data_IF_943853762156
#
_entry.id   IF_943853762156
#
_cell.length_a   1.000
_cell.length_b   1.000
_cell.length_c   1.000
_cell.angle_alpha   90.00
_cell.angle_beta   90.00
_cell.angle_gamma   90.00
#
_symmetry.space_group_name_H-M   'P 1'
#
loop_
_entity.id
_entity.type
_entity.pdbx_description
1 polymer ?
#
# COMPACT_ATOMS: atom_id res chain seq x y z
N UNK A 1 -28.78 60.76 30.80
CA UNK A 1 -29.36 59.04 30.61
C UNK A 1 -29.61 59.49 28.91
N UNK A 2 -28.30 58.79 28.36
CA UNK A 2 -27.88 59.01 27.34
C UNK A 2 -27.72 57.46 26.60
N UNK A 3 -27.75 56.96 26.00
CA UNK A 3 -27.88 55.46 25.02
C UNK A 3 -26.61 55.16 24.41
N UNK A 4 -26.53 53.63 24.17
CA UNK A 4 -26.33 53.15 22.33
C UNK A 4 -24.65 52.67 22.18
N UNK A 5 -24.75 51.44 22.35
CA UNK A 5 -24.29 50.85 21.32
C UNK A 5 -22.73 50.46 20.99
N UNK A 6 -22.41 48.91 21.53
CA UNK A 6 -21.79 47.78 20.68
C UNK A 6 -20.37 48.20 20.71
N UNK A 7 -19.30 46.85 20.94
CA UNK A 7 -18.52 46.41 19.66
C UNK A 7 -17.93 45.35 20.32
N UNK A 8 -17.81 44.09 20.47
CA UNK A 8 -16.16 43.39 20.19
C UNK A 8 -14.89 43.88 21.08
N UNK A 9 -14.76 42.75 21.75
CA UNK A 9 -12.68 42.20 21.18
C UNK A 9 -12.57 40.71 22.23
N UNK A 10 -11.85 39.62 21.67
CA UNK A 10 -10.80 39.21 21.99
C UNK A 10 -11.21 38.39 23.17
N UNK A 11 -11.14 36.89 23.18
CA UNK A 11 -10.90 35.51 24.10
C UNK A 11 -10.36 34.94 22.92
N UNK A 12 -10.43 35.15 21.75
CA UNK A 12 -9.31 33.86 20.82
C UNK A 12 -8.15 33.75 21.23
N UNK A 13 -7.43 32.87 22.01
CA UNK A 13 -6.61 32.74 22.39
C UNK A 13 -5.80 31.21 23.09
N UNK A 14 -7.14 30.51 23.82
CA UNK A 14 -6.51 29.20 25.13
C UNK A 14 -7.43 28.00 24.32
N UNK A 15 -8.65 28.04 23.69
CA UNK A 15 -9.15 26.98 23.00
C UNK A 15 -8.79 25.90 21.84
N UNK A 16 -7.14 26.27 21.55
CA UNK A 16 -6.80 25.83 20.16
C UNK A 16 -5.78 24.64 19.66
N UNK A 17 -5.70 23.79 21.18
CA UNK A 17 -4.62 22.83 21.02
C UNK A 17 -5.11 21.29 21.54
N UNK A 18 -6.28 21.01 22.11
CA UNK A 18 -6.71 19.77 22.47
C UNK A 18 -7.85 18.84 21.73
N UNK A 19 -8.60 19.83 21.48
CA UNK A 19 -9.61 18.97 20.52
C UNK A 19 -9.73 18.57 19.22
N UNK A 20 -8.60 17.99 18.44
CA UNK A 20 -8.40 17.98 17.13
C UNK A 20 -7.54 16.39 17.68
N UNK A 21 -8.04 15.58 18.43
CA UNK A 21 -7.39 13.96 18.43
C UNK A 21 -8.42 13.87 17.27
N UNK A 22 -7.69 13.51 16.37
CA UNK A 22 -7.65 12.54 14.93
C UNK A 22 -8.83 11.60 15.23
N UNK A 23 -10.31 11.79 15.27
CA UNK A 23 -11.16 10.92 14.69
C UNK A 23 -10.27 10.44 12.96
N UNK A 24 -9.44 9.42 13.37
CA UNK A 24 -9.54 8.65 11.97
C UNK A 24 -10.82 8.44 11.78
N UNK A 25 -11.44 8.79 11.13
CA UNK A 25 -12.91 8.68 10.44
C UNK A 25 -12.46 7.54 9.56
N UNK A 26 -13.13 6.02 10.51
CA UNK A 26 -13.11 4.94 9.82
C UNK A 26 -14.09 4.58 8.36
N UNK A 27 -14.38 5.93 7.97
CA UNK A 27 -15.55 6.13 7.16
C UNK A 27 -15.34 6.47 5.41
N UNK A 28 -14.27 5.76 5.26
CA UNK A 28 -13.96 5.67 3.69
C UNK A 28 -13.36 4.14 3.26
N UNK A 29 -13.61 3.20 3.63
CA UNK A 29 -13.32 1.77 3.18
C UNK A 29 -14.51 1.23 2.47
N UNK A 30 -15.54 2.20 1.81
CA UNK A 30 -16.36 1.15 1.05
C UNK A 30 -16.92 1.03 -0.52
N UNK A 31 -15.83 1.88 -1.28
CA UNK A 31 -15.54 1.95 -2.36
C UNK A 31 -13.59 1.46 -2.75
N UNK A 32 -13.76 0.76 -3.38
CA UNK A 32 -11.85 0.56 -4.08
C UNK A 32 -11.23 -0.25 -2.96
N UNK A 33 -11.70 -1.24 -3.05
CA UNK A 33 -10.89 -2.54 -2.55
C UNK A 33 -10.94 -3.70 -3.82
N UNK A 34 -10.36 -3.08 -4.90
CA UNK A 34 -10.99 -3.99 -5.95
C UNK A 34 -9.17 -5.12 -5.86
N UNK A 35 -9.44 -6.20 -4.87
CA UNK A 35 -8.77 -6.81 -3.89
C UNK A 35 -8.88 -7.55 -3.21
N UNK A 36 -9.10 -9.08 -3.01
CA UNK A 36 -9.29 -9.60 -1.63
C UNK A 36 -8.32 -9.24 -0.69
N UNK A 37 -8.51 -8.93 0.68
CA UNK A 37 -8.00 -7.83 1.74
C UNK A 37 -7.33 -9.31 1.84
N UNK A 38 -7.70 -10.58 2.06
CA UNK A 38 -6.83 -11.16 2.68
C UNK A 38 -5.77 -12.17 1.77
N UNK A 39 -5.49 -10.99 0.01
CA UNK A 39 -4.46 -11.89 -0.89
C UNK A 39 -3.24 -10.70 0.01
N UNK A 40 -3.69 -9.29 -0.32
CA UNK A 40 -3.09 -8.34 -0.18
C UNK A 40 -2.55 -8.32 1.80
N UNK A 41 -2.74 -9.16 2.29
CA UNK A 41 -2.18 -9.52 3.82
C UNK A 41 -1.43 -10.69 4.07
N UNK A 42 -1.31 -11.37 2.90
CA UNK A 42 -0.45 -12.16 2.98
C UNK A 42 0.55 -12.09 2.20
N UNK A 43 0.87 -10.91 0.94
CA UNK A 43 1.55 -10.90 0.07
C UNK A 43 2.72 -9.53 0.74
N UNK A 44 2.16 -9.07 1.51
CA UNK A 44 2.74 -7.78 2.66
C UNK A 44 3.83 -8.36 3.38
N UNK A 45 3.22 -9.84 4.24
CA UNK A 45 3.82 -9.99 5.30
C UNK A 45 5.03 -11.43 4.64
N UNK A 46 5.30 -11.63 3.48
CA UNK A 46 6.26 -12.21 3.11
C UNK A 46 7.26 -11.88 2.60
N UNK A 47 8.38 -12.58 2.97
CA UNK A 47 9.48 -11.32 2.41
C UNK A 47 10.22 -11.69 2.03
N UNK A 48 9.66 -12.42 0.58
CA UNK A 48 10.00 -12.82 -0.78
C UNK A 48 9.45 -11.36 -1.97
N UNK A 49 8.35 -11.42 -1.55
CA UNK A 49 7.21 -11.27 -2.27
C UNK A 49 6.91 -9.44 -1.90
N UNK A 50 7.02 -9.34 -0.41
CA UNK A 50 6.38 -7.85 0.12
C UNK A 50 7.00 -6.64 -0.73
N UNK A 51 7.90 -6.43 -1.71
CA UNK A 51 8.33 -5.66 -1.87
C UNK A 51 7.27 -5.72 -3.99
N UNK A 52 7.38 -6.61 -4.16
CA UNK A 52 7.52 -6.87 -5.46
C UNK A 52 5.53 -7.48 -6.39
N UNK A 53 4.76 -7.64 -4.98
CA UNK A 53 3.44 -7.65 -5.41
C UNK A 53 2.32 -6.37 -5.69
N UNK A 54 3.14 -5.48 -5.13
CA UNK A 54 2.25 -3.64 -5.59
C UNK A 54 2.71 -3.94 -7.21
N UNK A 55 3.33 -4.17 -7.86
CA UNK A 55 3.42 -4.03 -9.66
C UNK A 55 2.72 -4.85 -10.50
N UNK A 56 2.18 -5.96 -9.65
CA UNK A 56 1.37 -7.20 -10.58
C UNK A 56 0.21 -6.80 -10.61
N UNK A 57 -0.65 -7.34 -11.12
CA UNK A 57 -2.12 -7.18 -11.85
C UNK A 57 -2.97 -7.97 -11.01
N UNK A 58 -4.36 -7.40 -10.63
CA UNK A 58 -5.09 -8.61 -9.92
C UNK A 58 -4.93 -10.29 -9.65
N UNK A 59 -4.88 -10.54 -11.13
CA UNK A 59 -4.97 -12.36 -11.11
C UNK A 59 -3.50 -12.52 -10.89
N UNK A 60 -2.32 -12.01 -10.83
CA UNK A 60 -0.99 -12.32 -10.55
C UNK A 60 -0.94 -12.46 -9.18
N UNK A 61 -1.62 -11.23 -8.46
CA UNK A 61 -1.79 -11.30 -6.66
C UNK A 61 -2.46 -12.36 -6.31
N UNK A 62 -3.46 -12.45 -7.04
CA UNK A 62 -4.76 -13.81 -6.36
C UNK A 62 -3.97 -14.67 -6.43
N UNK A 63 -3.49 -14.95 -7.61
CA UNK A 63 -2.50 -16.94 -7.90
C UNK A 63 -1.67 -17.13 -6.96
N UNK A 64 -0.33 -15.95 -7.00
CA UNK A 64 0.84 -16.06 -5.94
C UNK A 64 0.38 -16.06 -4.30
N UNK A 65 -0.59 -15.11 -4.05
CA UNK A 65 -1.50 -15.51 -2.42
C UNK A 65 -2.22 -16.45 -2.69
N UNK A 66 -2.78 -17.50 -3.19
CA UNK A 66 -3.36 -19.10 -3.28
C UNK A 66 -1.90 -19.66 -3.25
N UNK A 67 -0.82 -19.56 -4.07
CA UNK A 67 0.31 -20.36 -4.16
C UNK A 67 0.81 -20.03 -2.84
N UNK A 68 1.03 -19.15 -2.09
CA UNK A 68 1.94 -18.96 -0.74
C UNK A 68 0.90 -19.55 0.33
N UNK A 69 -0.56 -19.44 0.37
CA UNK A 69 -1.09 -19.96 1.30
C UNK A 69 -0.60 -21.50 1.25
N UNK A 70 -1.01 -21.82 0.45
CA UNK A 70 -0.99 -23.81 -0.11
C UNK A 70 0.39 -23.93 0.79
N UNK A 71 1.54 -23.30 0.26
CA UNK A 71 3.04 -23.45 0.82
C UNK A 71 3.11 -22.91 2.35
N UNK A 72 2.19 -22.14 2.66
CA UNK A 72 2.60 -21.54 4.28
C UNK A 72 1.63 -22.40 4.96
N UNK A 73 1.02 -22.90 4.61
CA UNK A 73 -0.23 -23.67 5.41
C UNK A 73 -0.45 -25.34 5.42
N UNK A 74 0.02 -26.21 6.69
CA UNK A 74 0.01 -27.27 6.83
C UNK A 74 -1.18 -28.19 6.94
N UNK A 75 -2.47 -27.49 5.49
CA UNK A 75 -3.67 -28.33 4.99
C UNK A 75 -2.86 -29.65 4.68
N UNK A 76 -2.24 -29.70 3.52
CA UNK A 76 -2.05 -30.98 3.20
C UNK A 76 -1.15 -31.93 4.47
N UNK A 77 -0.18 -31.76 5.15
CA UNK A 77 0.11 -32.78 6.18
C UNK A 77 -1.04 -32.67 7.58
N UNK A 78 -1.73 -32.07 7.45
CA UNK A 78 -2.69 -32.16 8.68
C UNK A 78 -4.03 -33.20 8.16
N UNK A 79 -4.42 -33.28 6.97
CA UNK A 79 -5.38 -33.83 5.89
C UNK A 79 -4.92 -35.31 6.19
N UNK A 80 -3.91 -35.76 5.76
CA UNK A 80 -2.96 -36.61 5.78
C UNK A 80 -2.99 -37.41 7.25
N UNK A 81 -2.49 -36.35 8.14
CA UNK A 81 -2.44 -36.84 9.65
C UNK A 81 -3.94 -37.46 9.91
N UNK A 82 -5.37 -36.48 9.54
CA UNK A 82 -6.19 -36.70 9.94
C UNK A 82 -7.27 -38.15 9.22
N UNK A 83 -6.66 -38.32 8.31
CA UNK A 83 -7.43 -39.43 7.48
C UNK A 83 -6.71 -40.60 8.10
N UNK A 84 -5.09 -40.62 7.94
CA UNK A 84 -4.41 -41.99 8.76
C UNK A 84 -4.97 -42.01 10.54
N UNK A 85 -5.56 -40.97 11.17
CA UNK A 85 -5.78 -41.05 12.54
C UNK A 85 -6.92 -41.74 12.65
N UNK A 86 -7.92 -41.25 11.56
CA UNK A 86 -9.44 -41.70 10.97
C UNK A 86 -9.58 -43.22 10.71
N UNK A 87 -8.61 -43.77 9.93
CA UNK A 87 -8.67 -44.77 9.83
C UNK A 87 -7.71 -46.13 11.02
N UNK A 88 -6.54 -45.57 11.52
CA UNK A 88 -6.04 -46.43 11.97
C UNK A 88 -5.34 -45.48 13.17
N UNK A 89 -5.80 -45.13 14.73
CA UNK A 89 -5.55 -44.42 15.55
C UNK A 89 -4.58 -45.27 16.41
N UNK A 90 -4.50 -46.46 16.70
CA UNK A 90 -3.14 -47.12 17.01
C UNK A 90 -1.81 -47.23 16.23
N UNK A 91 -2.25 -47.53 14.99
CA UNK A 91 -0.90 -47.43 14.50
C UNK A 91 -0.42 -46.23 13.85
N UNK A 92 -1.43 -45.12 14.01
CA UNK A 92 -1.02 -43.72 14.27
C UNK A 92 -0.08 -43.20 15.35
N UNK A 93 -0.57 -43.57 16.48
CA UNK A 93 -0.14 -43.44 17.65
C UNK A 93 1.23 -44.28 18.06
N UNK A 94 1.71 -45.35 17.69
CA UNK A 94 2.43 -46.79 17.34
C UNK A 94 3.28 -46.39 16.31
N UNK A 95 3.55 -45.27 15.23
CA UNK A 95 4.21 -45.57 14.24
C UNK A 95 5.44 -44.44 14.37
N UNK A 96 6.88 -44.99 13.97
CA UNK A 96 7.73 -43.99 14.23
C UNK A 96 7.61 -42.62 13.13
N UNK A 97 6.89 -42.49 12.31
CA UNK A 97 6.55 -42.08 11.87
C UNK A 97 5.87 -40.68 12.25
N UNK A 98 4.83 -40.87 13.21
CA UNK A 98 4.21 -39.76 14.18
C UNK A 98 4.63 -38.36 14.42
N UNK A 99 5.76 -38.94 15.39
CA UNK A 99 6.91 -37.79 15.90
C UNK A 99 7.45 -36.76 15.12
N UNK A 100 8.03 -37.67 13.62
CA UNK A 100 8.35 -37.14 12.66
C UNK A 100 7.31 -36.15 11.38
N UNK A 101 5.98 -36.28 11.87
CA UNK A 101 5.35 -35.77 11.14
C UNK A 101 4.71 -34.44 11.27
N UNK A 102 4.22 -34.74 13.08
CA UNK A 102 4.25 -33.65 14.25
C UNK A 102 5.44 -32.19 14.12
N UNK A 103 6.34 -32.92 13.95
CA UNK A 103 7.71 -31.90 13.75
C UNK A 103 7.63 -31.17 12.91
N UNK A 104 7.50 -31.93 11.68
CA UNK A 104 7.12 -30.96 10.38
C UNK A 104 6.35 -29.83 10.21
N UNK A 105 4.80 -30.29 11.26
CA UNK A 105 3.64 -29.79 11.03
C UNK A 105 4.05 -28.56 11.95
N UNK A 106 4.73 -28.87 13.09
CA UNK A 106 5.25 -27.85 13.90
C UNK A 106 6.22 -26.80 13.57
N UNK A 107 7.19 -27.38 12.87
CA UNK A 107 7.97 -26.55 12.29
C UNK A 107 7.81 -25.89 11.39
N UNK A 108 6.43 -26.07 10.72
CA UNK A 108 5.99 -25.36 8.78
C UNK A 108 4.75 -24.16 9.68
N UNK A 109 4.12 -24.39 11.19
CA UNK A 109 3.23 -23.18 11.91
C UNK A 109 4.30 -22.46 12.66
N UNK A 110 5.66 -22.93 13.08
CA UNK A 110 6.29 -21.70 13.75
C UNK A 110 6.82 -20.96 12.45
N UNK A 111 7.61 -21.44 11.45
CA UNK A 111 7.49 -20.92 10.19
C UNK A 111 6.65 -19.68 9.39
N UNK A 112 5.14 -19.99 9.35
CA UNK A 112 4.25 -19.05 9.33
C UNK A 112 3.92 -17.84 9.97
N UNK A 113 4.33 -18.74 11.41
CA UNK A 113 3.58 -17.71 12.88
C UNK A 113 5.34 -16.79 12.48
N UNK A 114 6.35 -16.93 12.05
CA UNK A 114 7.02 -15.98 12.08
C UNK A 114 6.75 -15.11 11.03
N UNK A 115 6.37 -15.52 9.76
CA UNK A 115 6.03 -14.87 8.71
C UNK A 115 5.05 -13.88 9.31
N UNK A 116 3.77 -14.35 9.81
CA UNK A 116 2.64 -13.39 10.07
C UNK A 116 2.84 -12.28 10.71
N UNK A 117 3.70 -12.62 12.14
CA UNK A 117 4.17 -11.77 12.94
C UNK A 117 5.16 -10.18 12.24
N UNK A 118 5.85 -10.66 10.94
CA UNK A 118 6.14 -9.66 10.31
C UNK A 118 5.28 -8.44 10.05
N UNK A 119 5.73 -7.38 10.47
CA UNK A 119 4.91 -5.83 10.37
C UNK A 119 5.08 -5.62 8.63
N UNK A 120 3.86 -5.33 8.28
CA UNK A 120 3.91 -4.57 7.16
C UNK A 120 4.74 -3.31 7.46
N UNK A 121 5.35 -2.95 5.78
CA UNK A 121 6.59 -1.84 5.36
C UNK A 121 5.31 -0.52 5.83
N UNK A 122 5.65 0.50 6.96
CA UNK A 122 4.73 1.48 6.81
C UNK A 122 5.52 3.02 6.71
N UNK A 123 6.86 2.85 5.88
CA UNK A 123 7.77 3.54 5.86
C UNK A 123 7.56 5.02 5.20
N UNK A 124 6.46 4.97 4.91
CA UNK A 124 5.92 6.31 3.65
C UNK A 124 6.59 6.07 2.28
N UNK A 125 7.50 4.93 1.97
CA UNK A 125 7.88 5.12 0.62
C UNK A 125 7.37 4.14 -0.56
N UNK A 126 7.48 4.55 -1.79
CA UNK A 126 6.98 4.00 -2.74
C UNK A 126 6.16 2.87 -2.60
N UNK A 127 6.83 2.20 -1.55
CA UNK A 127 6.44 0.66 -1.30
C UNK A 127 6.20 0.13 -0.28
N UNK A 128 5.57 1.83 0.46
CA UNK A 128 4.84 0.58 1.91
C UNK A 128 3.45 0.21 1.42
N UNK A 129 3.40 -1.10 2.29
CA UNK A 129 2.21 -1.82 2.06
C UNK A 129 0.67 -1.26 2.83
N UNK A 130 0.52 -0.15 3.41
CA UNK A 130 -0.91 0.29 3.33
C UNK A 130 -1.01 1.70 2.12
N UNK A 131 -1.34 0.73 1.30
CA UNK A 131 -2.07 1.56 0.46
C UNK A 131 -3.47 1.20 0.19
N UNK A 132 -4.20 2.08 0.21
CA UNK A 132 -5.63 1.44 -0.22
C UNK A 132 -6.09 1.15 -1.66
N UNK A 133 -5.15 1.21 -2.51
CA UNK A 133 -4.93 0.50 -3.97
C UNK A 133 -3.71 0.16 -4.57
N UNK A 134 -3.63 -0.72 -5.26
CA UNK A 134 -2.75 -1.14 -6.01
C UNK A 134 -1.66 0.01 -6.82
N UNK A 135 -0.63 -0.38 -7.15
CA UNK A 135 0.22 1.23 -7.57
C UNK A 135 -0.27 0.69 -9.81
N UNK A 136 -0.71 -0.06 -9.93
CA UNK A 136 -1.40 -0.95 -11.18
C UNK A 136 -2.71 -0.32 -11.63
N UNK A 137 -3.87 0.49 -10.63
CA UNK A 137 -4.94 -0.13 -10.34
C UNK A 137 -5.80 1.08 -10.30
N UNK A 138 -5.37 2.27 -9.98
CA UNK A 138 -5.96 3.64 -9.72
C UNK A 138 -6.04 4.56 -11.51
N UNK A 139 -6.89 4.42 -11.90
CA UNK A 139 -7.38 5.34 -13.05
C UNK A 139 -8.33 6.35 -12.08
N UNK A 140 -7.85 6.64 -10.98
CA UNK A 140 -8.83 7.61 -10.93
C UNK A 140 -7.99 8.85 -10.80
N UNK A 141 -8.92 9.60 -11.74
CA UNK A 141 -8.66 11.55 -12.14
C UNK A 141 -8.39 11.91 -10.76
N UNK A 142 -7.25 12.22 -10.15
CA UNK A 142 -6.45 13.56 -9.04
C UNK A 142 -6.78 14.90 -10.00
N UNK A 143 -8.50 15.13 -9.07
CA UNK A 143 -8.73 16.07 -10.01
C UNK A 143 -7.94 17.89 -9.10
N UNK A 144 -6.87 17.27 -8.60
CA UNK A 144 -5.99 18.16 -8.10
C UNK A 144 -5.22 19.38 -9.05
N UNK A 145 -5.49 20.54 -8.98
CA UNK A 145 -5.40 21.64 -10.07
C UNK A 145 -3.92 21.34 -10.32
N UNK A 146 -2.80 20.74 -8.97
CA UNK A 146 -1.40 20.48 -9.24
C UNK A 146 -1.12 19.47 -10.11
N UNK A 147 -1.71 18.75 -10.48
CA UNK A 147 -1.53 18.06 -11.57
C UNK A 147 -1.43 18.46 -13.09
N UNK A 148 -1.87 19.45 -12.85
CA UNK A 148 -2.23 19.88 -14.63
C UNK A 148 -1.23 20.88 -14.63
N UNK A 149 -0.30 20.93 -15.88
CA UNK A 149 0.50 22.07 -16.31
C UNK A 149 0.23 23.16 -17.35
N UNK A 150 0.47 24.10 -17.12
CA UNK A 150 0.03 25.11 -17.86
C UNK A 150 0.55 24.50 -19.36
N UNK A 151 -0.18 25.21 -20.28
CA UNK A 151 0.25 25.08 -21.76
C UNK A 151 1.56 25.51 -21.69
N UNK A 152 2.09 26.78 -21.30
CA UNK A 152 3.16 27.59 -21.74
C UNK A 152 4.61 26.80 -21.55
N UNK A 153 4.29 26.19 -20.37
CA UNK A 153 5.44 25.12 -19.31
C UNK A 153 5.69 24.21 -20.23
N UNK A 154 4.43 23.42 -20.83
CA UNK A 154 4.32 22.36 -21.85
C UNK A 154 5.15 22.71 -22.95
N UNK A 155 4.48 23.92 -23.61
CA UNK A 155 5.69 24.08 -25.15
C UNK A 155 7.32 24.26 -24.38
N UNK A 156 7.15 24.50 -23.35
CA UNK A 156 8.75 24.57 -22.93
C UNK A 156 9.57 23.66 -23.31
N UNK A 157 8.99 22.39 -22.73
CA UNK A 157 9.83 20.89 -22.79
C UNK A 157 9.40 20.27 -24.47
N UNK A 158 8.38 20.60 -24.89
CA UNK A 158 8.00 19.84 -26.22
C UNK A 158 8.98 19.66 -27.13
N UNK A 159 10.27 20.13 -27.09
CA UNK A 159 11.20 20.07 -27.85
C UNK A 159 12.34 19.18 -26.86
N UNK A 160 12.03 18.52 -25.47
CA UNK A 160 12.85 17.64 -24.96
C UNK A 160 12.16 16.44 -24.89
N UNK A 161 13.35 15.29 -25.77
CA UNK A 161 13.01 14.22 -25.67
C UNK A 161 13.16 13.23 -24.02
N UNK A 162 14.09 14.02 -23.33
CA UNK A 162 14.52 13.32 -21.61
C UNK A 162 14.41 14.36 -21.07
N UNK A 163 13.57 13.95 -19.77
CA UNK A 163 13.79 14.64 -18.53
C UNK A 163 15.23 14.74 -18.12
N UNK A 164 15.05 15.89 -16.95
CA UNK A 164 16.35 15.98 -16.53
C UNK A 164 15.99 15.68 -14.87
N UNK A 165 17.22 15.58 -13.92
CA UNK A 165 17.18 14.48 -12.88
C UNK A 165 16.30 15.20 -11.93
N UNK A 166 15.45 15.30 -10.99
CA UNK A 166 14.69 15.77 -9.92
C UNK A 166 15.61 16.06 -9.27
N UNK A 167 16.65 14.95 -9.10
CA UNK A 167 17.49 15.59 -7.82
C UNK A 167 16.84 15.26 -6.36
N UNK A 168 15.65 14.56 -5.91
CA UNK A 168 14.72 14.67 -4.91
C UNK A 168 14.08 15.64 -4.51
N UNK A 169 13.94 16.92 -5.36
CA UNK A 169 13.33 17.54 -5.04
C UNK A 169 11.57 17.94 -4.99
N UNK A 170 10.92 18.28 -4.30
CA UNK A 170 9.44 18.04 -4.28
C UNK A 170 8.89 19.76 -5.35
N UNK A 171 7.91 19.10 -5.95
CA UNK A 171 7.62 20.59 -7.05
C UNK A 171 6.21 20.83 -6.55
N UNK A 172 6.06 21.88 -6.51
CA UNK A 172 4.52 22.40 -5.98
C UNK A 172 3.48 22.05 -7.13
N UNK A 173 3.61 21.97 -7.99
CA UNK A 173 3.28 21.93 -9.23
C UNK A 173 3.66 21.12 -10.91
N UNK A 174 3.00 20.40 -11.67
CA UNK A 174 3.49 20.14 -12.83
C UNK A 174 4.37 20.91 -13.62
N UNK A 175 3.19 22.44 -13.43
CA UNK A 175 4.22 23.78 -14.10
C UNK A 175 5.30 24.08 -13.41
N UNK A 176 6.22 24.30 -12.31
CA UNK A 176 7.33 23.96 -11.45
C UNK A 176 8.14 22.79 -12.49
N UNK A 177 7.32 21.96 -11.99
CA UNK A 177 8.58 21.08 -12.70
C UNK A 177 8.81 21.20 -14.21
N UNK A 178 7.69 21.29 -15.07
CA UNK A 178 8.46 21.53 -16.43
C UNK A 178 9.03 23.25 -16.59
N UNK A 179 8.77 23.77 -16.25
CA UNK A 179 9.88 25.28 -15.83
C UNK A 179 10.96 24.43 -15.98
N UNK A 180 12.04 23.54 -14.55
CA UNK A 180 12.70 22.73 -14.66
C UNK A 180 13.19 21.90 -15.58
N UNK A 181 12.70 21.55 -16.44
CA UNK A 181 12.92 20.87 -17.38
C UNK A 181 12.89 18.80 -16.82
N UNK A 182 11.58 18.81 -15.86
CA UNK A 182 11.45 17.72 -15.04
C UNK A 182 10.00 17.10 -15.74
N UNK A 183 9.60 16.15 -16.19
CA UNK A 183 8.72 15.73 -16.74
C UNK A 183 8.73 14.18 -16.85
N UNK A 184 7.76 13.11 -16.83
CA UNK A 184 7.72 12.03 -16.67
C UNK A 184 8.04 11.21 -15.46
N UNK A 185 7.87 11.98 -14.25
CA UNK A 185 8.11 11.74 -12.56
C UNK A 185 7.79 9.83 -12.53
N UNK A 186 8.93 8.95 -12.81
CA UNK A 186 8.28 7.58 -12.13
C UNK A 186 8.28 7.64 -10.89
N UNK A 187 7.35 6.89 -10.40
CA UNK A 187 6.74 6.42 -9.08
C UNK A 187 7.93 5.44 -7.94
N UNK A 188 9.38 5.15 -8.63
CA UNK A 188 10.68 4.72 -8.25
C UNK A 188 11.29 5.83 -7.59
N UNK A 189 10.96 7.57 -8.30
CA UNK A 189 11.73 8.50 -8.31
C UNK A 189 11.40 9.12 -6.80
N UNK A 190 12.37 9.44 -5.75
CA UNK A 190 11.88 10.21 -4.58
C UNK A 190 10.65 11.44 -4.86
N UNK A 191 11.05 12.11 -5.77
CA UNK A 191 10.57 13.70 -6.40
C UNK A 191 9.33 12.76 -6.43
N UNK A 192 8.90 11.86 -7.05
CA UNK A 192 7.00 11.67 -7.13
C UNK A 192 6.40 11.54 -5.84
N UNK A 193 5.16 12.15 -6.19
CA UNK A 193 4.18 12.89 -5.95
C UNK A 193 2.68 12.09 -6.11
N UNK A 194 2.35 11.57 -5.42
CA UNK A 194 0.70 11.37 -6.37
C UNK A 194 -0.35 12.56 -6.40
N UNK A 195 -0.31 13.53 -5.71
CA UNK A 195 -0.90 14.49 -5.92
C UNK A 195 -0.85 15.51 -7.35
N UNK A 196 0.72 15.32 -7.95
CA UNK A 196 1.58 15.48 -9.08
C UNK A 196 1.13 14.65 -10.68
N UNK A 197 0.32 13.33 -10.19
CA UNK A 197 0.03 12.26 -10.76
C UNK A 197 -1.71 12.34 -11.22
N UNK A 198 -1.76 12.89 -12.63
CA UNK A 198 -3.19 13.05 -13.01
C UNK A 198 -4.09 11.64 -12.98
N UNK A 199 -3.39 10.98 -13.32
CA UNK A 199 -4.47 9.91 -13.73
C UNK A 199 -4.30 8.40 -12.01
N UNK A 200 -3.46 8.71 -12.11
CA UNK A 200 -2.49 7.41 -10.49
C UNK A 200 -1.68 6.57 -11.62
N UNK A 201 -1.29 6.29 -12.42
CA UNK A 201 -1.07 5.76 -14.08
C UNK A 201 0.61 4.89 -12.96
N UNK A 202 0.81 5.98 -12.46
CA UNK A 202 2.65 5.81 -11.67
C UNK A 202 3.61 6.97 -12.44
N UNK A 203 2.93 7.57 -13.29
CA UNK A 203 4.39 8.69 -14.11
C UNK A 203 3.40 10.29 -13.56
N UNK A 204 4.09 10.52 -12.56
CA UNK A 204 3.36 12.39 -12.57
C UNK A 204 4.20 13.36 -13.28
N UNK A 205 3.46 14.23 -13.43
CA UNK A 205 3.78 14.88 -15.25
C UNK A 205 3.83 14.96 -16.08
N UNK A 206 3.12 13.65 -17.04
CA UNK A 206 2.81 13.13 -18.31
C UNK A 206 3.45 14.81 -18.87
N UNK A 207 3.93 14.60 -20.48
CA UNK A 207 4.59 15.16 -21.55
C UNK A 207 3.03 14.91 -22.25
#
# INVERSE_FOLDING_TARGET
MATKTTIKRTKEGVQRSQARTIEVDQQQSDVVTKGPKWAVWILSRFPGVRYRYQKWGKTKRIAVAILLYFVALPIIPIIVAAVWYAKDPEGFKKSPLMPVLVAVIAAWLGGFGYIANQTPVTDGSPYASVKPQADGESNADNNNPAASASKASKDKIANQQTSKSTNGRHFENCTAAFDEGVFDIKRNNPSYERRLDRDNDGIACEK
#
